data_IF_325721908769
#
_entry.id   IF_325721908769
#
_cell.length_a   1.000
_cell.length_b   1.000
_cell.length_c   1.000
_cell.angle_alpha   90.00
_cell.angle_beta   90.00
_cell.angle_gamma   90.00
#
_symmetry.space_group_name_H-M   'P 1'
#
loop_
_entity.id
_entity.type
_entity.pdbx_description
1 polymer ?
#
# COMPACT_ATOMS: atom_id res chain seq x y z
N UNK A 1 -7.74 -2.88 2.37
CA UNK A 1 -7.11 -2.89 1.29
C UNK A 1 -8.01 -2.78 -0.13
N UNK A 2 -8.49 -2.41 -1.06
CA UNK A 2 -9.05 -1.96 -2.17
C UNK A 2 -10.63 -1.33 -1.88
N UNK A 3 -10.82 -1.35 -0.22
CA UNK A 3 -11.85 -0.62 0.10
C UNK A 3 -12.57 1.08 -0.08
N UNK A 4 -11.71 1.63 -0.96
CA UNK A 4 -11.83 3.19 -1.64
C UNK A 4 -11.67 3.91 -0.06
N UNK A 5 -11.07 3.96 0.71
CA UNK A 5 -10.77 5.07 1.44
C UNK A 5 -10.07 6.37 1.32
N UNK A 6 -9.35 6.35 0.35
CA UNK A 6 -8.73 7.89 -0.46
C UNK A 6 -9.90 8.25 -1.30
N UNK A 7 -10.75 7.38 -2.32
CA UNK A 7 -11.92 8.02 -2.75
C UNK A 7 -13.22 8.40 -1.85
N UNK A 8 -13.57 7.91 -1.13
CA UNK A 8 -14.43 7.85 0.22
C UNK A 8 -13.97 9.24 0.48
N UNK A 9 -12.84 9.30 1.18
CA UNK A 9 -12.11 10.46 1.94
C UNK A 9 -12.22 11.96 0.78
N UNK A 10 -11.98 11.65 -0.26
CA UNK A 10 -11.90 12.59 -0.81
C UNK A 10 -13.67 13.25 -1.01
N UNK A 11 -14.53 12.78 -1.36
CA UNK A 11 -15.94 12.53 -1.70
C UNK A 11 -16.40 13.62 -0.14
N UNK A 12 -15.96 12.66 0.87
CA UNK A 12 -16.29 13.61 1.99
C UNK A 12 -15.82 14.95 2.85
N UNK A 13 -14.01 15.11 1.91
CA UNK A 13 -13.99 16.17 2.04
C UNK A 13 -14.69 17.31 1.48
N UNK A 14 -15.30 16.96 -0.06
CA UNK A 14 -16.34 17.95 -0.58
C UNK A 14 -17.42 17.89 0.37
N UNK A 15 -17.96 16.98 1.19
CA UNK A 15 -19.30 17.35 2.04
C UNK A 15 -19.31 18.19 3.13
N UNK A 16 -18.22 17.71 3.76
CA UNK A 16 -17.35 18.57 5.06
C UNK A 16 -16.39 19.59 4.67
N UNK A 17 -16.46 20.85 3.91
CA UNK A 17 -15.41 21.69 3.43
C UNK A 17 -14.59 22.48 4.72
N UNK A 18 -15.07 22.17 6.00
CA UNK A 18 -14.04 22.48 6.94
C UNK A 18 -13.55 21.35 7.65
N UNK A 19 -13.18 20.62 7.18
CA UNK A 19 -12.51 19.51 7.16
C UNK A 19 -11.22 19.26 6.26
N UNK A 20 -9.89 18.87 6.68
CA UNK A 20 -9.06 19.11 5.99
C UNK A 20 -8.87 17.44 5.73
N UNK A 21 -8.28 16.81 4.66
CA UNK A 21 -7.96 15.50 4.03
C UNK A 21 -6.63 15.41 4.43
N UNK A 22 -6.38 14.66 5.37
CA UNK A 22 -4.84 13.98 5.54
C UNK A 22 -4.92 12.42 5.19
N UNK A 23 -4.20 12.17 4.30
CA UNK A 23 -3.77 10.63 3.72
C UNK A 23 -2.72 10.33 4.59
N UNK A 24 -2.43 9.62 5.46
CA UNK A 24 -1.45 9.18 6.80
C UNK A 24 -0.42 8.55 5.60
N UNK A 25 -0.32 7.59 4.86
CA UNK A 25 0.93 7.12 3.56
C UNK A 25 1.47 8.57 3.04
N UNK A 26 1.05 9.38 2.04
CA UNK A 26 1.35 10.60 1.73
C UNK A 26 1.90 11.51 2.56
N UNK A 27 1.49 11.76 3.76
CA UNK A 27 1.98 12.55 4.91
C UNK A 27 3.32 12.03 5.22
N UNK A 28 3.25 10.49 5.51
CA UNK A 28 4.85 10.32 5.43
C UNK A 28 5.62 9.92 4.55
N UNK A 29 5.28 9.60 2.97
CA UNK A 29 6.15 9.73 1.94
C UNK A 29 6.70 11.59 2.03
N UNK A 30 5.48 12.67 1.64
CA UNK A 30 6.09 13.98 2.23
C UNK A 30 7.28 14.23 3.06
N UNK A 31 7.34 13.98 4.44
CA UNK A 31 8.29 13.37 5.53
C UNK A 31 9.41 13.18 5.51
N UNK A 32 9.67 11.89 4.70
CA UNK A 32 10.38 11.40 4.26
C UNK A 32 11.15 11.82 2.89
N UNK A 33 10.88 12.37 2.20
CA UNK A 33 11.15 12.57 0.40
C UNK A 33 10.96 11.57 -0.13
N UNK A 34 10.28 10.45 0.41
CA UNK A 34 10.93 9.07 -0.77
C UNK A 34 9.47 8.31 -0.75
N UNK A 35 9.09 7.33 -1.48
CA UNK A 35 7.72 6.61 -1.46
C UNK A 35 7.40 5.67 -0.50
N UNK A 36 6.45 4.86 -0.40
CA UNK A 36 7.14 4.03 0.20
C UNK A 36 7.45 2.56 0.09
N UNK A 37 7.15 2.47 -1.25
CA UNK A 37 8.52 1.67 -1.66
C UNK A 37 9.70 1.36 -1.12
N UNK A 38 10.53 2.71 -1.65
CA UNK A 38 11.89 3.10 -1.06
C UNK A 38 12.22 3.01 0.15
N UNK A 39 10.55 3.41 1.21
CA UNK A 39 10.70 3.18 2.84
C UNK A 39 10.68 1.76 3.23
N UNK A 40 10.25 0.99 2.70
CA UNK A 40 10.12 -0.72 2.82
C UNK A 40 11.36 -1.05 2.48
N UNK A 41 12.20 -0.81 1.27
CA UNK A 41 13.18 -1.77 0.81
C UNK A 41 14.27 -1.24 1.72
N UNK A 42 14.43 0.34 2.31
CA UNK A 42 15.66 1.20 2.94
C UNK A 42 15.30 0.46 4.50
N UNK A 43 14.60 0.64 5.40
CA UNK A 43 14.42 0.75 6.68
C UNK A 43 13.47 -0.60 7.06
N UNK A 44 12.54 -1.03 6.28
CA UNK A 44 11.56 -2.28 6.41
C UNK A 44 10.50 -2.02 7.26
N UNK A 45 9.86 -3.02 7.15
CA UNK A 45 8.67 -2.51 7.60
C UNK A 45 8.17 -2.08 9.57
N UNK A 46 9.08 -3.00 10.04
CA UNK A 46 9.60 -2.45 11.35
C UNK A 46 9.25 -0.72 11.84
N UNK A 47 10.51 -0.24 10.49
CA UNK A 47 10.67 0.91 10.77
C UNK A 47 9.35 1.96 10.26
N UNK A 48 8.72 1.16 9.37
CA UNK A 48 7.68 2.24 8.57
C UNK A 48 6.33 2.53 9.51
N UNK A 49 6.56 1.31 10.35
CA UNK A 49 5.41 1.12 11.78
C UNK A 49 5.95 2.25 12.75
N UNK A 50 6.87 2.77 12.95
CA UNK A 50 7.34 3.52 13.60
C UNK A 50 7.19 5.17 13.15
N UNK A 51 7.21 5.13 11.95
CA UNK A 51 6.87 6.08 11.36
C UNK A 51 5.27 6.46 10.71
N UNK A 52 4.51 5.72 11.18
CA UNK A 52 3.16 5.91 11.04
C UNK A 52 2.77 6.43 12.76
N UNK A 53 3.41 5.50 13.59
CA UNK A 53 2.59 5.99 15.11
C UNK A 53 3.49 7.39 15.24
N UNK A 54 4.18 7.69 14.57
CA UNK A 54 5.26 9.11 15.05
C UNK A 54 4.41 9.91 14.16
N UNK A 55 3.84 9.93 12.91
CA UNK A 55 3.08 10.75 12.25
C UNK A 55 1.97 11.02 12.68
N UNK A 56 1.00 9.96 13.52
CA UNK A 56 -0.11 10.30 14.34
C UNK A 56 -0.34 10.77 15.43
N UNK A 57 1.10 10.65 15.89
CA UNK A 57 1.41 11.51 17.34
C UNK A 57 1.08 12.99 17.37
N UNK A 58 2.04 13.17 16.03
CA UNK A 58 2.26 14.61 15.68
C UNK A 58 1.02 15.32 15.12
N UNK A 59 0.35 14.53 14.07
CA UNK A 59 -1.05 14.69 13.47
C UNK A 59 -1.61 15.26 15.03
N UNK A 60 -1.96 14.46 15.89
CA UNK A 60 -2.89 14.38 16.70
C UNK A 60 -2.21 15.45 17.88
N UNK A 61 -1.60 15.69 18.30
CA UNK A 61 -0.45 17.07 19.43
C UNK A 61 -1.06 17.89 18.15
N UNK A 62 -1.14 18.40 17.24
CA UNK A 62 -1.69 19.90 16.67
C UNK A 62 -2.47 20.41 17.12
N UNK A 63 -2.51 21.05 18.11
CA UNK A 63 -4.16 21.25 18.41
C UNK A 63 -4.58 22.91 17.28
N UNK A 64 -3.74 23.23 16.71
CA UNK A 64 -4.37 24.47 15.84
C UNK A 64 -4.80 24.12 14.16
N UNK A 65 -4.74 22.77 13.97
CA UNK A 65 -5.36 21.90 13.00
C UNK A 65 -6.59 21.95 13.06
N UNK A 66 -7.78 22.30 12.09
CA UNK A 66 -8.78 22.73 11.82
C UNK A 66 -9.33 21.01 12.23
N UNK A 67 -10.83 20.40 11.90
CA UNK A 67 -11.18 18.96 12.03
C UNK A 67 -10.70 18.52 10.55
N UNK A 68 -9.80 17.19 10.78
CA UNK A 68 -9.56 16.36 9.90
C UNK A 68 -9.92 14.71 9.69
N UNK A 69 -10.47 14.86 8.08
CA UNK A 69 -10.54 13.32 7.55
C UNK A 69 -9.04 12.64 7.44
N UNK A 70 -8.93 11.43 8.47
CA UNK A 70 -7.74 10.81 8.30
C UNK A 70 -7.99 9.65 7.59
N UNK A 71 -7.13 9.76 5.98
CA UNK A 71 -7.30 8.25 5.80
C UNK A 71 -6.21 7.78 6.16
N UNK A 72 -6.20 5.97 6.32
CA UNK A 72 -5.30 5.23 7.11
C UNK A 72 -4.91 4.51 6.39
N UNK A 73 -3.23 3.57 6.06
CA UNK A 73 -2.94 2.55 5.90
C UNK A 73 -3.54 1.49 5.84
N UNK A 74 -3.65 0.14 5.50
CA UNK A 74 -4.28 -0.92 5.76
C UNK A 74 -3.52 -1.63 6.57
N UNK A 75 -2.04 -1.30 6.97
CA UNK A 75 -1.82 -1.73 7.78
C UNK A 75 -0.97 -1.28 9.30
N UNK A 76 -1.90 0.41 9.07
CA UNK A 76 -1.17 0.96 10.51
C UNK A 76 -2.05 0.20 11.83
N UNK A 77 -3.29 -0.47 11.84
CA UNK A 77 -4.13 -1.41 13.01
C UNK A 77 -3.27 -2.56 13.15
N UNK A 78 -2.37 -2.93 12.61
CA UNK A 78 -1.13 -3.90 13.19
C UNK A 78 -0.88 -3.49 14.25
N UNK A 79 -0.26 -1.80 14.38
CA UNK A 79 0.57 -1.88 15.86
C UNK A 79 -0.23 -1.08 16.96
N UNK A 80 -0.20 -1.90 17.79
CA UNK A 80 -1.06 -1.82 19.18
C UNK A 80 -1.26 -0.15 19.58
N UNK A 81 -0.11 0.20 19.55
CA UNK A 81 0.20 1.82 20.25
C UNK A 81 -0.63 3.14 18.61
N UNK A 82 -0.94 2.36 17.60
CA UNK A 82 -1.34 2.85 16.23
C UNK A 82 -2.73 3.15 16.84
N UNK A 83 -3.51 1.70 17.21
CA UNK A 83 -4.55 1.45 17.38
C UNK A 83 -5.11 2.67 18.73
N UNK A 84 -4.54 2.34 19.91
CA UNK A 84 -4.58 3.02 20.90
C UNK A 84 -4.75 4.77 20.49
N UNK A 85 -3.66 5.24 19.91
CA UNK A 85 -3.90 6.74 18.95
C UNK A 85 -5.25 6.88 18.65
N UNK A 86 -5.40 5.83 17.73
CA UNK A 86 -6.25 6.09 16.96
C UNK A 86 -7.96 5.92 17.42
N UNK A 87 -7.97 5.02 18.43
CA UNK A 87 -9.29 5.29 19.19
C UNK A 87 -9.55 6.01 20.14
N UNK A 88 -8.46 7.10 20.77
CA UNK A 88 -8.84 7.83 21.63
C UNK A 88 -8.88 9.20 20.97
N UNK A 89 -8.36 9.31 19.74
CA UNK A 89 -8.04 10.88 19.09
C UNK A 89 -9.30 11.04 18.12
N UNK A 90 -9.95 9.61 17.38
CA UNK A 90 -10.50 10.25 16.35
C UNK A 90 -11.80 9.48 16.71
N UNK A 91 -12.96 9.61 15.76
CA UNK A 91 -14.38 9.10 15.24
C UNK A 91 -13.83 7.78 14.36
N UNK A 92 -13.48 6.52 14.65
CA UNK A 92 -12.74 5.86 13.10
C UNK A 92 -14.03 4.61 12.75
N UNK A 93 -14.43 4.87 11.30
CA UNK A 93 -14.90 3.97 10.52
C UNK A 93 -13.81 2.90 9.74
N UNK A 94 -14.72 1.84 10.11
CA UNK A 94 -14.09 0.66 9.35
C UNK A 94 -15.20 0.21 7.72
N UNK A 95 -14.96 0.85 7.12
CA UNK A 95 -15.16 0.32 5.62
C UNK A 95 -14.97 -1.31 5.22
N UNK A 96 -15.93 -2.11 5.71
CA UNK A 96 -16.21 -3.65 5.71
C UNK A 96 -16.30 -3.99 4.33
N UNK A 97 -15.77 -4.75 3.41
CA UNK A 97 -16.64 -5.44 2.24
C UNK A 97 -15.76 -7.05 2.11
N UNK A 98 -16.38 -7.51 1.23
CA UNK A 98 -16.15 -9.21 0.74
C UNK A 98 -14.58 -8.83 0.24
N UNK A 99 -14.42 -10.25 -0.08
CA UNK A 99 -12.80 -10.34 -0.94
C UNK A 99 -13.29 -9.79 -2.65
N UNK A 100 -14.87 -10.31 -2.69
CA UNK A 100 -14.77 -10.25 -4.25
C UNK A 100 -14.97 -8.53 -4.30
N UNK A 101 -15.83 -7.78 -3.48
CA UNK A 101 -15.46 -6.31 -4.12
C UNK A 101 -13.96 -5.87 -3.63
N UNK A 102 -13.67 -6.55 -2.44
CA UNK A 102 -12.17 -5.81 -2.93
C UNK A 102 -11.42 -6.55 -3.76
N UNK A 103 -11.64 -7.45 -4.82
CA UNK A 103 -10.63 -8.11 -5.86
C UNK A 103 -10.86 -6.82 -6.93
N UNK A 104 -12.88 -6.59 -6.96
CA UNK A 104 -13.48 -5.80 -8.23
C UNK A 104 -12.80 -4.63 -8.18
N UNK A 105 -12.31 -3.37 -6.80
CA UNK A 105 -11.90 -2.69 -7.07
C UNK A 105 -10.43 -2.44 -6.47
N UNK A 106 -9.89 -3.55 -6.94
CA UNK A 106 -8.27 -3.56 -7.01
C UNK A 106 -7.64 -4.04 -8.68
N UNK A 107 -8.32 -4.91 -9.21
CA UNK A 107 -8.33 -4.82 -11.03
C UNK A 107 -8.08 -3.90 -11.75
N UNK A 108 -7.35 -3.50 -11.73
CA UNK A 108 -6.81 -2.36 -12.63
C UNK A 108 -5.44 -1.12 -11.84
N UNK A 109 -5.17 -1.65 -10.37
CA UNK A 109 -4.64 -0.27 -9.19
C UNK A 109 -3.66 -1.44 -8.68
N UNK A 110 -3.31 -2.35 -8.74
CA UNK A 110 -2.57 -3.23 -8.04
C UNK A 110 -0.99 -2.22 -7.95
N UNK A 111 -0.61 -1.21 -8.45
CA UNK A 111 0.64 -0.72 -8.47
C UNK A 111 0.72 0.44 -7.68
N UNK A 112 2.24 0.38 -6.56
CA UNK A 112 2.40 0.84 -5.62
C UNK A 112 2.11 0.61 -4.60
N UNK A 113 1.33 -1.13 -3.94
CA UNK A 113 1.12 -1.39 -3.06
C UNK A 113 1.75 -2.51 -2.71
N UNK A 114 3.02 -2.15 -1.96
CA UNK A 114 4.03 -3.08 -1.69
C UNK A 114 4.05 -4.68 -1.11
N UNK A 115 2.58 -4.46 -0.14
CA UNK A 115 1.85 -5.85 0.46
C UNK A 115 1.27 -6.51 -0.70
N UNK A 116 0.75 -6.49 -2.01
CA UNK A 116 0.24 -6.70 -2.98
C UNK A 116 0.74 -7.60 -4.08
N UNK A 117 2.30 -6.91 -4.13
CA UNK A 117 2.71 -7.56 -4.73
C UNK A 117 3.87 -9.03 -4.19
N UNK A 118 4.44 -9.67 -5.32
CA UNK A 118 4.89 -11.09 -5.13
C UNK A 118 6.02 -10.56 -4.24
N UNK A 119 6.49 -11.44 -3.09
CA UNK A 119 7.48 -11.63 -1.50
C UNK A 119 8.44 -11.42 -3.04
N UNK A 120 9.87 -11.30 -4.03
CA UNK A 120 11.07 -11.47 -4.57
C UNK A 120 11.29 -12.41 -3.16
N UNK A 121 11.72 -13.35 -2.98
CA UNK A 121 13.01 -14.43 -2.07
C UNK A 121 13.77 -13.46 -2.15
N UNK A 122 13.91 -12.46 -0.85
CA UNK A 122 15.32 -12.27 -0.78
C UNK A 122 16.63 -13.15 -0.94
N UNK A 123 17.42 -12.51 -1.88
CA UNK A 123 18.71 -12.64 -2.56
C UNK A 123 19.35 -13.07 -1.27
N UNK A 124 19.23 -14.21 -0.71
CA UNK A 124 20.27 -14.41 -0.03
C UNK A 124 21.88 -14.17 -0.35
N UNK A 125 22.47 -13.36 -0.17
CA UNK A 125 24.01 -13.31 -0.79
C UNK A 125 24.95 -13.98 0.03
N UNK A 126 25.10 -15.19 0.01
CA UNK A 126 25.73 -15.88 0.51
C UNK A 126 27.32 -15.48 0.02
N UNK A 127 27.84 -14.57 0.43
CA UNK A 127 29.36 -13.96 0.13
C UNK A 127 30.02 -13.12 1.43
N UNK A 128 29.98 -13.33 2.42
CA UNK A 128 30.75 -12.85 3.42
C UNK A 128 31.73 -14.69 4.55
N UNK A 129 32.27 -14.90 3.40
CA UNK A 129 33.70 -15.52 4.27
C UNK A 129 34.78 -15.52 3.67
N UNK A 130 35.99 -14.69 3.57
CA UNK A 130 37.29 -14.99 4.22
C UNK A 130 38.10 -14.37 3.83
N UNK A 131 38.67 -13.81 4.78
CA UNK A 131 39.78 -12.76 4.34
C UNK A 131 41.40 -13.60 4.37
N UNK A 132 42.43 -12.53 3.39
CA UNK A 132 43.43 -12.48 3.49
C UNK A 132 44.40 -13.02 2.52
N UNK A 133 44.79 -12.23 1.76
CA UNK A 133 46.05 -11.83 1.55
C UNK A 133 46.85 -11.57 0.06
N UNK A 134 47.28 -10.08 0.19
CA UNK A 134 48.76 -9.64 -0.34
C UNK A 134 49.07 -10.31 -1.48
N UNK A 135 49.42 -9.23 -2.94
CA UNK A 135 50.59 -9.04 -3.26
C UNK A 135 50.35 -8.79 -4.99
N UNK A 136 50.98 -7.59 -4.97
CA UNK A 136 51.75 -7.14 -6.02
C UNK A 136 51.65 -7.52 -7.66
N UNK A 137 51.59 -7.40 -8.39
CA UNK A 137 52.70 -6.57 -9.28
C UNK A 137 51.90 -6.14 -10.78
N UNK A 138 52.13 -5.10 -11.49
CA UNK A 138 52.87 -4.64 -12.37
C UNK A 138 52.45 -5.28 -13.72
N UNK A 139 52.29 -4.65 -14.92
CA UNK A 139 52.59 -4.22 -16.35
C UNK A 139 51.97 -5.46 -17.33
N UNK A 140 51.60 -4.88 -18.95
CA UNK A 140 52.24 -4.30 -19.57
C UNK A 140 51.23 -4.44 -21.13
N UNK A 141 50.91 -3.45 -21.63
CA UNK A 141 50.90 -3.02 -23.07
C UNK A 141 50.56 -4.14 -23.97
N UNK A 142 49.27 -4.26 -24.77
CA UNK A 142 49.94 -4.13 -26.14
C UNK A 142 48.27 -4.73 -26.99
N UNK A 143 47.59 -3.57 -27.60
CA UNK A 143 46.97 -3.21 -29.17
C UNK A 143 47.26 -4.77 -29.77
N UNK A 144 45.89 -5.03 -30.32
CA UNK A 144 45.20 -4.62 -31.59
C UNK A 144 43.93 -5.11 -32.29
N UNK A 145 43.23 -3.97 -33.00
CA UNK A 145 41.94 -4.44 -33.79
C UNK A 145 42.80 -4.31 -35.35
N UNK A 146 41.75 -4.55 -36.32
CA UNK A 146 40.42 -5.40 -36.25
C UNK A 146 40.44 -6.39 -37.52
N UNK A 147 39.49 -6.97 -37.76
CA UNK A 147 39.06 -7.87 -39.10
C UNK A 147 37.24 -8.03 -38.42
N UNK A 148 36.88 -7.27 -39.62
CA UNK A 148 35.35 -7.68 -40.35
C UNK A 148 35.55 -8.55 -41.22
N UNK A 149 34.03 -9.37 -40.69
CA UNK A 149 33.85 -10.23 -42.02
C UNK A 149 31.96 -10.37 -41.91
N UNK A 150 31.14 -9.79 -42.68
CA UNK A 150 29.82 -10.52 -42.36
C UNK A 150 29.71 -11.84 -43.19
N UNK A 151 28.03 -12.02 -43.69
CA UNK A 151 26.98 -12.08 -42.30
C UNK A 151 26.38 -13.23 -42.56
N UNK A 152 25.69 -13.70 -41.71
CA UNK A 152 24.85 -14.75 -41.47
C UNK A 152 23.35 -14.32 -41.56
N UNK A 153 22.23 -14.25 -42.40
CA UNK A 153 21.17 -14.94 -42.35
C UNK A 153 20.28 -14.88 -41.32
N UNK A 154 19.51 -13.71 -41.40
CA UNK A 154 17.41 -13.88 -41.17
C UNK A 154 17.34 -15.29 -40.96
N UNK A 155 16.94 -15.68 -39.37
CA UNK A 155 16.24 -16.72 -38.77
C UNK A 155 14.85 -15.54 -38.35
N UNK A 156 13.94 -15.24 -38.96
CA UNK A 156 12.86 -14.80 -39.14
C UNK A 156 11.98 -16.32 -38.06
N UNK A 157 12.28 -15.55 -36.45
CA UNK A 157 11.62 -16.67 -35.37
C UNK A 157 10.06 -15.99 -35.90
N UNK A 158 9.18 -16.47 -36.40
CA UNK A 158 7.62 -15.91 -36.12
C UNK A 158 7.24 -16.34 -34.72
N UNK A 159 7.77 -15.67 -34.05
CA UNK A 159 6.51 -15.56 -32.45
C UNK A 159 5.11 -15.66 -32.76
N UNK A 160 4.57 -16.92 -32.28
CA UNK A 160 3.00 -16.69 -32.95
C UNK A 160 2.93 -15.91 -31.74
N UNK A 161 1.58 -14.92 -31.81
CA UNK A 161 0.78 -14.37 -31.28
C UNK A 161 0.43 -15.36 -30.47
N UNK A 162 0.66 -14.77 -28.44
CA UNK A 162 -0.43 -16.07 -27.88
C UNK A 162 -1.22 -15.93 -28.48
N UNK A 163 -1.97 -16.92 -28.40
CA UNK A 163 -3.85 -17.66 -28.28
C UNK A 163 -4.34 -16.66 -26.85
N UNK A 164 -5.49 -16.31 -27.33
CA UNK A 164 -6.69 -15.67 -26.51
C UNK A 164 -6.75 -16.56 -25.00
N UNK A 165 -6.86 -17.56 -25.22
CA UNK A 165 -6.55 -18.52 -24.06
C UNK A 165 -5.62 -18.80 -23.36
N UNK A 166 -4.51 -18.65 -23.70
CA UNK A 166 -3.21 -18.01 -22.55
C UNK A 166 -3.21 -16.89 -21.65
N UNK A 167 -3.95 -16.07 -22.37
CA UNK A 167 -4.39 -14.80 -22.02
C UNK A 167 -4.86 -15.09 -20.86
N UNK A 168 -6.23 -15.27 -21.52
CA UNK A 168 -7.32 -16.16 -19.84
C UNK A 168 -7.02 -16.94 -19.03
N UNK A 169 -6.51 -17.55 -18.94
CA UNK A 169 -5.70 -18.62 -18.05
C UNK A 169 -4.91 -17.98 -16.93
N UNK A 170 -4.21 -17.11 -17.61
CA UNK A 170 -2.93 -16.05 -16.85
C UNK A 170 -3.61 -15.17 -15.95
N UNK A 171 -4.90 -14.55 -16.41
CA UNK A 171 -5.42 -13.54 -15.76
C UNK A 171 -6.54 -14.04 -15.08
N UNK A 172 -6.75 -15.37 -15.08
CA UNK A 172 -7.42 -16.11 -13.96
C UNK A 172 -6.42 -16.98 -12.89
N UNK A 173 -5.34 -16.52 -12.96
CA UNK A 173 -4.43 -17.75 -11.72
C UNK A 173 -4.34 -16.56 -11.23
N UNK A 174 -3.69 -15.03 -11.87
CA UNK A 174 -3.08 -13.53 -10.59
C UNK A 174 -4.66 -13.39 -10.41
N UNK A 175 -5.36 -13.56 -10.63
CA UNK A 175 -6.85 -13.37 -9.46
C UNK A 175 -6.88 -14.29 -8.67
N UNK A 176 -6.98 -15.53 -9.07
CA UNK A 176 -7.26 -16.67 -7.56
C UNK A 176 -5.62 -16.16 -6.68
N UNK A 177 -4.54 -16.20 -7.30
CA UNK A 177 -3.21 -15.61 -6.42
C UNK A 177 -3.80 -14.52 -5.21
N UNK A 178 -4.32 -13.50 -5.92
CA UNK A 178 -4.69 -11.79 -5.11
C UNK A 178 -5.96 -12.91 -4.51
N UNK A 179 -6.78 -13.30 -4.71
CA UNK A 179 -7.71 -13.36 -3.49
C UNK A 179 -7.34 -14.03 -2.45
N UNK A 180 -6.45 -15.17 -2.75
CA UNK A 180 -5.80 -16.19 -1.30
C UNK A 180 -4.88 -14.56 -0.52
N UNK A 181 -3.94 -13.96 -1.27
CA UNK A 181 -3.48 -12.77 -0.72
C UNK A 181 -4.67 -12.22 0.30
N UNK A 182 -5.69 -11.51 -0.26
CA UNK A 182 -6.33 -10.72 0.26
C UNK A 182 -6.96 -11.52 1.28
N UNK A 183 -7.72 -12.38 1.24
CA UNK A 183 -8.31 -13.41 2.38
C UNK A 183 -7.25 -14.00 3.62
N UNK A 184 -6.01 -13.89 3.81
CA UNK A 184 -4.93 -14.46 4.56
C UNK A 184 -4.62 -13.26 5.20
N UNK A 185 -4.82 -11.62 4.79
CA UNK A 185 -4.56 -10.81 4.95
C UNK A 185 -5.89 -9.94 5.66
N UNK A 186 -7.18 -10.81 5.45
CA UNK A 186 -8.28 -10.25 6.13
C UNK A 186 -8.65 -11.18 7.22
N UNK A 187 -7.69 -12.36 7.60
CA UNK A 187 -8.06 -13.49 8.09
C UNK A 187 -7.35 -12.79 9.35
N UNK A 188 -5.88 -12.15 9.51
CA UNK A 188 -5.16 -11.40 10.01
C UNK A 188 -5.65 -10.54 10.92
N UNK A 189 -5.72 -9.18 9.78
CA UNK A 189 -6.32 -7.55 10.17
C UNK A 189 -7.69 -7.02 10.67
N UNK A 190 -8.98 -8.24 10.09
CA UNK A 190 -9.68 -7.85 10.56
C UNK A 190 -10.13 -7.68 12.12
N UNK A 191 -9.94 -8.88 12.73
CA UNK A 191 -10.10 -8.69 14.33
C UNK A 191 -9.38 -7.22 14.46
N UNK A 192 -8.49 -6.53 14.11
CA UNK A 192 -7.20 -5.55 14.42
C UNK A 192 -8.40 -4.34 14.12
N UNK A 193 -9.40 -4.11 12.84
CA UNK A 193 -10.20 -3.31 12.13
C UNK A 193 -11.28 -3.15 13.17
N UNK A 194 -11.99 -4.51 13.53
CA UNK A 194 -13.10 -4.50 14.31
C UNK A 194 -12.77 -4.05 15.45
N UNK A 195 -12.03 -4.35 16.01
CA UNK A 195 -11.12 -3.33 17.65
C UNK A 195 -10.78 -2.04 17.83
N UNK A 196 -10.81 -1.29 16.68
CA UNK A 196 -10.08 -0.46 16.55
C UNK A 196 -11.45 0.56 16.09
N UNK A 197 -12.57 0.49 14.93
CA UNK A 197 -13.70 1.26 14.89
C UNK A 197 -14.53 1.67 15.76
N UNK A 198 -15.04 2.45 15.94
CA UNK A 198 -16.08 3.03 16.54
C UNK A 198 -17.23 2.34 15.50
N UNK A 199 -17.10 2.81 13.98
CA UNK A 199 -18.31 1.77 13.54
C UNK A 199 -17.70 1.20 12.54
N UNK A 200 -18.71 0.63 11.93
CA UNK A 200 -18.19 -0.02 11.12
C UNK A 200 -19.22 -0.32 9.87
N UNK A 201 -19.09 -0.04 9.03
CA UNK A 201 -19.93 0.40 7.46
C UNK A 201 -19.55 -0.51 6.27
N UNK A 202 -20.48 -1.95 5.90
CA UNK A 202 -20.87 -2.67 5.24
C UNK A 202 -20.66 -1.76 3.77
N UNK A 203 -19.56 -1.65 2.91
CA UNK A 203 -19.57 -1.29 1.85
C UNK A 203 -20.03 -2.14 0.32
N UNK A 204 -20.13 -3.50 0.38
CA UNK A 204 -21.02 -4.11 -0.72
C UNK A 204 -22.08 -3.71 -1.49
N UNK A 205 -21.56 -3.40 -2.42
CA UNK A 205 -22.72 -3.10 -3.39
C UNK A 205 -23.34 -1.10 -3.80
N UNK A 206 -21.85 -0.43 -3.00
CA UNK A 206 -22.66 0.68 -2.42
C UNK A 206 -21.69 1.64 -3.38
N UNK A 207 -21.99 2.75 -3.77
CA UNK A 207 -21.00 3.48 -4.18
C UNK A 207 -20.00 4.95 -3.10
N UNK A 208 -19.03 5.14 -4.15
CA UNK A 208 -18.18 5.40 -2.81
C UNK A 208 -19.38 7.25 -2.11
N UNK A 209 -19.57 7.66 -2.81
CA UNK A 209 -20.75 8.79 -2.67
C UNK A 209 -21.77 8.42 -1.63
N UNK A 210 -22.37 6.95 -1.95
CA UNK A 210 -23.33 7.01 -0.72
C UNK A 210 -22.32 6.65 0.38
N UNK A 211 -21.19 5.75 0.45
CA UNK A 211 -20.48 5.63 1.67
C UNK A 211 -20.03 7.16 2.35
N UNK A 212 -20.19 8.02 1.68
CA UNK A 212 -19.38 9.47 1.87
C UNK A 212 -20.59 9.86 2.83
N UNK A 213 -21.85 10.09 2.26
CA UNK A 213 -22.86 10.64 3.31
C UNK A 213 -23.18 9.51 3.78
N UNK A 214 -22.92 8.44 4.06
CA UNK A 214 -23.48 7.68 5.52
C UNK A 214 -22.40 8.07 6.69
N UNK A 215 -20.90 8.28 6.49
CA UNK A 215 -20.30 8.69 7.13
C UNK A 215 -20.52 10.42 7.86
N UNK A 216 -20.69 11.57 6.80
CA UNK A 216 -20.98 12.44 7.07
C UNK A 216 -22.79 12.45 8.14
N UNK A 217 -23.28 11.72 7.51
CA UNK A 217 -24.82 11.79 8.88
C UNK A 217 -24.01 11.31 10.11
N UNK A 218 -23.43 10.07 10.11
CA UNK A 218 -23.04 9.67 11.66
C UNK A 218 -22.04 10.58 12.08
N UNK A 219 -21.23 11.49 11.51
CA UNK A 219 -20.27 12.56 11.92
C UNK A 219 -21.05 13.33 12.47
N UNK A 220 -22.02 14.04 12.18
CA UNK A 220 -22.91 15.70 12.37
C UNK A 220 -24.20 14.45 13.55
N UNK A 221 -24.46 13.59 13.23
CA UNK A 221 -25.22 13.06 14.42
C UNK A 221 -24.47 13.17 15.84
N UNK A 222 -23.46 12.57 16.21
CA UNK A 222 -22.29 12.45 17.02
C UNK A 222 -22.20 13.94 17.43
N UNK A 223 -22.18 14.50 16.39
CA UNK A 223 -21.52 16.13 17.18
C UNK A 223 -22.93 16.89 17.74
N UNK A 224 -24.35 16.40 17.60
CA UNK A 224 -25.02 17.27 17.94
C UNK A 224 -25.34 16.15 19.80
N UNK A 225 -24.70 14.86 19.90
CA UNK A 225 -25.09 14.53 21.29
C UNK A 225 -24.16 14.79 22.13
N UNK A 226 -22.54 15.40 21.44
CA UNK A 226 -21.65 15.84 22.53
C UNK A 226 -21.91 17.44 22.86
N UNK A 227 -22.92 17.80 22.40
CA UNK A 227 -23.56 19.26 22.37
C UNK A 227 -24.41 19.61 23.83
N UNK A 228 -24.94 18.17 24.25
CA UNK A 228 -25.88 18.41 25.17
C UNK A 228 -25.63 17.75 26.53
#
# INVERSE_FOLDING_TARGET
MGCGKSSVGKILATLLPECRLIDLDTYIEEKQGKNIPEIFNEYGEAAFRRMEREALEEIFSDKSRPRAILSLGGGTVTSEQCRQLIRQHTDCFYLRATTDTLLDNLEGHSDGRPMLNPVQPARFDASTSSATDEEYNVDNRHSNSPKMSEPVAERVVRLGSPTIEAQSTETSSEREALRHRIESLMLTRSPQYIATAHHIIDINGQTFAQIAEIIKEAVETNTLNIKR
#
